data_IF_639828378840
#
_entry.id   IF_639828378840
#
_cell.length_a   1.000
_cell.length_b   1.000
_cell.length_c   1.000
_cell.angle_alpha   90.00
_cell.angle_beta   90.00
_cell.angle_gamma   90.00
#
_symmetry.space_group_name_H-M   'P 1'
#
loop_
_entity.id
_entity.type
_entity.pdbx_description
1 polymer ?
#
# COMPACT_ATOMS: atom_id res chain seq x y z
N UNK A 1 5.09 -51.84 -11.05
CA UNK A 1 5.38 -50.56 -12.20
C UNK A 1 5.00 -49.65 -11.09
N UNK A 2 5.54 -48.78 -10.46
CA UNK A 2 5.21 -47.68 -9.57
C UNK A 2 5.87 -46.45 -9.94
N UNK A 3 5.20 -45.83 -10.48
CA UNK A 3 5.17 -44.27 -10.88
C UNK A 3 5.51 -43.13 -9.98
N UNK A 4 6.82 -42.48 -9.79
CA UNK A 4 7.66 -41.90 -9.01
C UNK A 4 7.22 -40.75 -9.41
N UNK A 5 5.85 -39.28 -9.19
CA UNK A 5 6.15 -38.28 -9.57
C UNK A 5 6.99 -37.41 -8.90
N UNK A 6 8.49 -36.33 -9.56
CA UNK A 6 8.86 -35.56 -8.76
C UNK A 6 8.01 -34.72 -7.79
N UNK A 7 8.39 -34.78 -6.34
CA UNK A 7 8.26 -34.05 -5.70
C UNK A 7 9.07 -32.32 -6.36
N UNK A 8 7.97 -31.39 -6.71
CA UNK A 8 8.66 -29.87 -6.90
C UNK A 8 8.40 -29.32 -5.48
N UNK A 9 9.68 -29.32 -4.82
CA UNK A 9 10.07 -28.58 -3.54
C UNK A 9 10.06 -27.05 -3.82
N UNK A 10 8.94 -26.32 -3.74
CA UNK A 10 9.33 -24.70 -3.79
C UNK A 10 10.13 -24.57 -3.00
N UNK A 11 11.47 -23.69 -3.30
CA UNK A 11 12.07 -23.05 -1.96
C UNK A 11 11.31 -22.22 -1.67
N UNK A 12 11.35 -22.56 -0.06
CA UNK A 12 10.99 -21.45 1.41
C UNK A 12 11.80 -20.14 1.23
N UNK A 13 10.63 -19.37 -0.29
CA UNK A 13 11.43 -18.00 -0.18
C UNK A 13 11.31 -17.44 1.29
N UNK A 14 12.00 -17.16 2.14
CA UNK A 14 12.01 -16.55 3.61
C UNK A 14 11.56 -15.39 3.09
N UNK A 15 9.98 -14.89 4.33
CA UNK A 15 9.47 -13.78 4.31
C UNK A 15 10.71 -12.83 4.53
N UNK A 16 11.31 -12.63 3.45
CA UNK A 16 11.95 -11.17 3.62
C UNK A 16 10.89 -10.09 3.88
N UNK A 17 10.04 -10.24 5.51
CA UNK A 17 9.91 -8.89 5.71
C UNK A 17 10.72 -7.31 4.87
N UNK A 18 10.71 -6.88 4.20
CA UNK A 18 10.68 -5.96 3.09
C UNK A 18 10.70 -4.81 4.16
N UNK A 19 11.28 -4.73 5.29
CA UNK A 19 11.81 -3.44 6.38
C UNK A 19 11.58 -2.23 5.92
N UNK A 20 10.28 -1.78 6.71
CA UNK A 20 10.05 -0.50 6.27
C UNK A 20 11.68 0.37 7.06
N UNK A 21 12.07 1.64 6.23
CA UNK A 21 13.44 2.28 6.19
C UNK A 21 14.55 1.28 6.12
N UNK A 22 14.74 1.32 4.75
CA UNK A 22 16.35 1.46 4.73
C UNK A 22 16.52 2.96 3.89
N UNK A 23 15.78 3.48 3.24
CA UNK A 23 15.78 5.07 2.91
C UNK A 23 16.23 5.00 1.42
N UNK A 24 16.03 3.66 0.80
CA UNK A 24 16.46 3.05 -0.41
C UNK A 24 14.84 3.66 -1.29
N UNK A 25 15.19 4.19 -2.37
CA UNK A 25 13.86 4.39 -3.45
C UNK A 25 13.33 3.32 -3.82
N UNK A 26 12.19 3.16 -3.82
CA UNK A 26 11.53 2.30 -4.23
C UNK A 26 11.67 1.70 -6.04
N UNK A 27 12.20 0.78 -6.36
CA UNK A 27 12.74 0.36 -7.93
C UNK A 27 11.10 -0.24 -8.48
N UNK A 28 10.90 0.29 -9.72
CA UNK A 28 9.69 0.00 -10.95
C UNK A 28 10.42 -1.76 -10.85
N UNK A 29 9.26 -2.69 -11.12
CA UNK A 29 9.24 -3.95 -11.07
C UNK A 29 9.49 -4.17 -12.66
N UNK A 30 10.26 -5.17 -13.10
CA UNK A 30 10.94 -5.79 -14.60
C UNK A 30 10.05 -7.22 -14.85
N UNK A 31 9.27 -7.71 -13.30
CA UNK A 31 9.19 -9.08 -13.90
C UNK A 31 7.93 -9.21 -13.25
N UNK A 32 6.91 -10.20 -13.64
CA UNK A 32 5.52 -10.65 -12.90
C UNK A 32 5.72 -11.46 -11.79
N UNK A 33 7.15 -12.30 -11.00
CA UNK A 33 7.38 -12.11 -10.21
C UNK A 33 7.89 -11.00 -9.04
N UNK A 34 8.93 -10.23 -9.37
CA UNK A 34 9.27 -8.36 -8.97
C UNK A 34 7.66 -8.02 -8.18
N UNK A 35 6.83 -8.02 -9.35
CA UNK A 35 5.60 -7.67 -8.94
C UNK A 35 4.70 -8.22 -8.17
N UNK A 36 4.48 -9.33 -7.67
CA UNK A 36 3.59 -9.87 -6.71
C UNK A 36 4.58 -9.70 -5.43
N UNK A 37 5.88 -9.92 -5.38
CA UNK A 37 6.43 -9.75 -4.12
C UNK A 37 6.72 -8.19 -3.85
N UNK A 38 7.01 -7.45 -4.60
CA UNK A 38 5.92 -5.71 -4.73
C UNK A 38 5.03 -5.76 -3.96
N UNK A 39 3.59 -6.14 -4.16
CA UNK A 39 2.55 -6.43 -3.92
C UNK A 39 2.26 -6.88 -2.84
N UNK A 40 2.85 -7.93 -2.45
CA UNK A 40 2.53 -8.38 -0.78
C UNK A 40 3.29 -7.92 0.06
N UNK A 41 4.76 -7.21 -0.52
CA UNK A 41 5.16 -6.22 0.82
C UNK A 41 4.21 -4.93 0.63
N UNK A 42 3.62 -4.50 -0.24
CA UNK A 42 2.81 -3.14 0.10
C UNK A 42 1.54 -3.38 0.59
N UNK A 43 0.99 -5.01 0.51
CA UNK A 43 0.18 -5.50 1.67
C UNK A 43 0.31 -5.42 3.01
N UNK A 44 1.57 -6.00 3.63
CA UNK A 44 1.74 -6.37 4.49
C UNK A 44 2.68 -4.64 5.53
N UNK A 45 2.61 -3.79 4.43
CA UNK A 45 2.93 -2.86 5.07
C UNK A 45 1.38 -1.64 5.38
N UNK A 46 0.76 -2.30 4.63
CA UNK A 46 -0.67 -1.21 4.16
C UNK A 46 -1.48 -1.86 6.20
N UNK A 47 -1.25 -3.52 5.97
CA UNK A 47 -1.81 -4.00 7.47
C UNK A 47 -1.06 -3.43 8.74
N UNK A 48 0.50 -3.09 8.69
CA UNK A 48 1.34 -2.77 10.24
C UNK A 48 0.59 -1.22 10.19
N UNK A 49 0.70 -0.41 8.75
CA UNK A 49 -0.16 1.27 8.93
C UNK A 49 -1.47 1.18 9.31
N UNK A 50 -1.74 -0.07 9.34
CA UNK A 50 -3.70 0.39 9.88
C UNK A 50 -3.44 -0.22 11.41
N UNK A 51 -2.76 -1.62 11.61
CA UNK A 51 -2.33 -1.81 12.85
C UNK A 51 -1.64 -1.05 14.04
N UNK A 52 -1.25 0.04 13.29
CA UNK A 52 -0.20 1.25 14.26
C UNK A 52 -0.46 2.47 14.17
N UNK A 53 -1.61 2.42 13.33
CA UNK A 53 -2.21 3.46 13.13
C UNK A 53 -2.36 5.03 14.20
N UNK A 54 -2.89 4.45 15.40
CA UNK A 54 -2.82 5.69 15.95
C UNK A 54 -1.31 6.12 16.51
N UNK A 55 -0.20 5.30 16.49
CA UNK A 55 1.05 6.08 16.33
C UNK A 55 1.55 6.87 15.47
N UNK A 56 0.94 6.83 14.15
CA UNK A 56 1.45 6.92 13.09
C UNK A 56 0.85 8.26 12.52
N UNK A 57 -0.70 8.52 13.20
CA UNK A 57 -1.34 9.81 13.41
C UNK A 57 -0.83 10.76 14.32
N UNK A 58 -0.48 10.49 15.34
CA UNK A 58 0.47 11.16 16.31
C UNK A 58 1.86 12.11 15.93
N UNK A 59 2.04 11.70 14.47
CA UNK A 59 3.23 12.66 13.81
C UNK A 59 2.78 13.42 12.86
N UNK A 60 1.31 13.69 12.65
CA UNK A 60 0.80 14.44 12.21
C UNK A 60 0.37 13.63 10.32
N UNK A 61 -0.34 14.62 9.45
CA UNK A 61 -1.22 14.22 8.76
C UNK A 61 0.29 14.02 7.41
N UNK A 62 1.61 14.55 7.40
CA UNK A 62 2.33 14.78 6.34
C UNK A 62 3.12 12.65 6.76
N UNK A 63 3.33 12.93 8.43
CA UNK A 63 3.51 11.24 8.64
C UNK A 63 2.87 10.29 8.21
N UNK A 64 1.22 10.28 8.07
CA UNK A 64 0.09 9.94 7.77
C UNK A 64 0.61 9.20 6.06
N UNK A 65 0.88 10.86 4.98
CA UNK A 65 1.00 10.39 4.15
C UNK A 65 2.09 9.39 3.36
N UNK A 66 3.00 9.83 4.14
CA UNK A 66 4.51 8.70 4.06
C UNK A 66 3.97 7.13 4.47
N UNK A 67 3.54 6.72 5.49
CA UNK A 67 2.76 5.79 5.43
C UNK A 67 1.59 4.99 4.50
N UNK A 68 1.10 5.97 4.07
CA UNK A 68 0.23 5.27 2.72
C UNK A 68 0.58 5.32 1.70
N UNK A 69 2.05 5.70 1.65
CA UNK A 69 3.03 5.91 0.78
C UNK A 69 2.52 7.08 -0.60
N UNK A 70 1.84 7.96 -0.31
CA UNK A 70 1.44 8.99 -1.46
C UNK A 70 2.51 10.19 -1.26
N UNK A 71 3.45 10.06 -0.44
CA UNK A 71 4.49 11.47 -0.36
C UNK A 71 5.78 10.20 0.15
N UNK A 72 6.94 10.88 -0.56
CA UNK A 72 8.29 10.29 -0.50
C UNK A 72 8.40 8.72 -1.40
N UNK A 73 9.29 8.02 -1.40
CA UNK A 73 9.92 7.05 -2.37
C UNK A 73 10.24 6.11 -1.55
N UNK A 74 9.92 5.37 -0.60
CA UNK A 74 10.92 3.95 0.30
C UNK A 74 9.59 3.21 0.52
N UNK A 75 8.11 4.06 0.71
CA UNK A 75 7.12 3.24 0.83
C UNK A 75 6.91 1.83 -0.12
N UNK A 76 6.43 0.92 0.48
CA UNK A 76 5.91 -0.55 -0.43
C UNK A 76 4.31 -0.20 -1.25
N UNK A 77 3.74 0.77 -0.22
CA UNK A 77 2.80 1.12 -1.70
C UNK A 77 3.45 2.23 -2.56
N UNK A 78 4.33 3.06 -2.32
CA UNK A 78 4.32 4.27 -3.36
C UNK A 78 4.59 3.54 -4.63
N UNK A 79 3.83 4.16 -5.51
CA UNK A 79 3.80 3.77 -6.90
C UNK A 79 3.45 2.59 -7.57
N UNK A 80 2.13 2.06 -7.34
CA UNK A 80 1.54 0.40 -7.11
C UNK A 80 1.57 0.48 -9.00
N UNK A 81 0.88 1.62 -9.45
CA UNK A 81 -0.10 1.83 -11.00
C UNK A 81 1.20 0.93 -11.89
N UNK A 82 2.30 0.69 -12.15
CA UNK A 82 3.45 -0.03 -12.80
C UNK A 82 3.15 -1.28 -12.21
N UNK A 83 2.84 -2.04 -10.78
CA UNK A 83 3.18 -3.11 -10.65
C UNK A 83 1.50 -4.03 -11.16
N UNK A 84 0.56 -3.15 -10.82
CA UNK A 84 -0.35 -3.24 -11.22
C UNK A 84 -0.73 -3.99 -12.58
N UNK A 85 -0.14 -3.06 -13.38
CA UNK A 85 -0.02 -2.90 -14.71
C UNK A 85 0.78 -4.44 -14.93
N UNK A 86 1.63 -4.81 -14.70
CA UNK A 86 2.48 -5.97 -14.72
C UNK A 86 1.67 -7.30 -14.59
N UNK A 87 0.57 -6.98 -13.66
CA UNK A 87 0.15 -8.09 -12.83
C UNK A 87 -1.21 -8.35 -13.89
N UNK A 88 -2.30 -7.28 -14.39
CA UNK A 88 -3.10 -7.33 -14.83
C UNK A 88 -2.98 -8.22 -16.51
N UNK A 89 -2.07 -8.51 -16.73
CA UNK A 89 -1.84 -9.45 -17.87
C UNK A 89 -1.36 -11.13 -17.39
N UNK A 90 -1.66 -11.34 -15.93
CA UNK A 90 -1.51 -12.74 -15.56
C UNK A 90 -2.84 -12.62 -14.36
N UNK A 91 -3.28 -11.87 -14.57
CA UNK A 91 -5.26 -12.09 -14.08
C UNK A 91 -6.16 -12.79 -15.04
N UNK A 92 -6.90 -13.61 -14.08
CA UNK A 92 -7.68 -14.57 -15.29
C UNK A 92 -8.90 -14.11 -15.34
N UNK A 93 -9.38 -12.58 -14.63
CA UNK A 93 -10.37 -12.17 -14.57
C UNK A 93 -9.94 -10.58 -15.03
N UNK A 94 -9.56 -10.19 -15.88
CA UNK A 94 -8.90 -8.97 -16.06
C UNK A 94 -9.85 -7.87 -15.99
N UNK A 95 -11.42 -8.16 -15.52
CA UNK A 95 -12.20 -6.79 -15.50
C UNK A 95 -12.33 -6.40 -13.45
N UNK A 96 -12.20 -7.64 -13.16
CA UNK A 96 -12.62 -7.48 -11.71
C UNK A 96 -11.07 -7.82 -11.37
N UNK A 97 -9.46 -7.83 -12.10
CA UNK A 97 -8.78 -6.85 -11.60
C UNK A 97 -8.50 -5.51 -11.98
N UNK A 98 -8.85 -5.11 -13.32
CA UNK A 98 -9.03 -3.56 -12.81
C UNK A 98 -9.86 -3.15 -12.26
N UNK A 99 -11.02 -3.35 -11.57
CA UNK A 99 -12.10 -2.63 -10.85
C UNK A 99 -11.62 -2.53 -9.72
N UNK A 100 -10.89 -3.75 -9.48
CA UNK A 100 -10.43 -3.62 -7.85
C UNK A 100 -8.59 -3.16 -7.47
N UNK A 101 -8.28 -2.55 -8.49
CA UNK A 101 -6.93 -1.47 -8.45
C UNK A 101 -7.56 -0.27 -8.84
N UNK A 102 -8.50 -0.24 -9.84
CA UNK A 102 -9.02 1.54 -9.42
C UNK A 102 -9.97 1.67 -8.00
N UNK A 103 -10.37 0.93 -7.48
CA UNK A 103 -11.43 0.97 -6.43
C UNK A 103 -10.09 1.41 -5.42
N UNK A 104 -8.74 0.63 -5.27
CA UNK A 104 -7.60 0.90 -4.37
C UNK A 104 -7.57 2.31 -4.84
N UNK A 105 -7.05 2.42 -6.17
CA UNK A 105 -6.15 3.90 -6.09
C UNK A 105 -7.19 5.16 -5.82
N UNK A 106 -8.66 5.36 -6.17
CA UNK A 106 -9.42 5.82 -5.45
C UNK A 106 -9.51 5.85 -3.66
N UNK A 107 -9.97 4.97 -2.96
CA UNK A 107 -9.70 4.32 -1.74
C UNK A 107 -8.44 5.39 -1.05
N UNK A 108 -6.99 4.95 -2.03
CA UNK A 108 -5.58 5.62 -1.45
C UNK A 108 -5.51 6.87 -1.89
N UNK A 109 -5.85 7.80 -2.97
CA UNK A 109 -6.31 9.12 -3.50
C UNK A 109 -7.29 10.13 -2.32
N UNK A 110 -8.61 9.02 -1.95
CA UNK A 110 -9.71 9.90 -0.75
C UNK A 110 -8.75 9.83 0.84
N UNK A 111 -7.79 8.94 0.94
CA UNK A 111 -7.08 8.59 2.90
C UNK A 111 -6.14 9.65 2.22
N UNK A 112 -5.14 10.16 1.12
CA UNK A 112 -3.87 11.29 1.04
C UNK A 112 -5.15 12.66 1.41
N UNK A 113 -6.12 12.76 0.45
CA UNK A 113 -6.57 14.21 0.74
C UNK A 113 -7.27 14.19 2.14
N UNK A 114 -7.29 13.22 2.75
CA UNK A 114 -8.06 12.93 4.20
C UNK A 114 -6.26 13.84 5.20
N UNK A 115 -5.77 13.13 4.83
CA UNK A 115 -4.23 13.59 5.62
C UNK A 115 -3.59 14.40 5.32
N UNK A 116 -3.71 15.02 4.16
CA UNK A 116 -3.52 16.57 3.75
C UNK A 116 -4.14 17.71 4.19
N UNK A 117 -5.96 17.41 4.15
CA UNK A 117 -6.57 18.38 4.80
C UNK A 117 -6.05 18.64 6.76
N UNK A 118 -6.26 17.36 7.32
CA UNK A 118 -5.76 17.41 8.80
C UNK A 118 -4.55 18.70 8.54
N UNK A 119 -3.59 18.96 7.85
CA UNK A 119 -2.23 19.58 8.02
C UNK A 119 -3.17 21.01 7.82
N UNK A 120 -4.27 21.35 7.60
CA UNK A 120 -4.74 22.97 7.28
C UNK A 120 -5.61 23.05 8.44
N UNK A 121 -6.28 22.44 9.07
CA UNK A 121 -7.62 22.29 9.57
C UNK A 121 -7.82 23.18 10.83
N UNK A 122 -6.81 23.32 11.39
CA UNK A 122 -6.60 24.34 12.71
C UNK A 122 -6.68 25.92 11.95
N UNK A 123 -5.87 25.96 10.74
CA UNK A 123 -5.97 27.29 10.36
C UNK A 123 -6.86 27.47 9.22
N UNK A 124 -8.02 26.32 9.06
CA UNK A 124 -9.24 26.75 7.74
C UNK A 124 -10.57 27.43 9.07
N UNK A 125 -11.19 28.03 8.19
CA UNK A 125 -12.88 28.46 9.11
C UNK A 125 -13.36 26.98 9.08
N UNK A 126 -13.15 25.84 8.49
CA UNK A 126 -13.71 24.57 8.56
C UNK A 126 -13.90 24.23 10.36
N UNK A 127 -15.26 23.78 10.93
CA UNK A 127 -15.62 23.50 12.00
C UNK A 127 -15.07 22.05 12.52
N UNK A 128 -13.49 21.35 11.88
CA UNK A 128 -13.41 20.22 12.09
C UNK A 128 -11.72 20.56 12.65
N UNK A 129 -11.62 18.84 13.17
CA UNK A 129 -9.73 18.82 13.81
C UNK A 129 -9.46 17.70 13.30
N UNK A 130 -7.88 17.59 12.86
CA UNK A 130 -7.02 17.25 12.64
C UNK A 130 -7.28 15.84 13.01
N UNK A 131 -7.99 15.20 13.61
CA UNK A 131 -7.79 13.91 14.64
C UNK A 131 -9.27 13.07 13.89
N UNK A 132 -10.17 14.38 14.04
CA UNK A 132 -11.55 13.98 12.79
C UNK A 132 -10.82 13.62 10.94
N UNK A 133 -9.70 14.14 10.77
CA UNK A 133 -9.43 14.12 9.36
C UNK A 133 -8.24 12.72 9.15
N UNK A 134 -7.48 12.27 10.53
CA UNK A 134 -7.01 11.05 10.55
C UNK A 134 -7.87 9.77 10.80
N UNK A 135 -8.93 9.91 11.57
CA UNK A 135 -9.81 9.18 11.50
C UNK A 135 -10.79 8.94 10.00
N UNK A 136 -11.00 9.65 9.27
CA UNK A 136 -11.87 9.69 8.04
C UNK A 136 -10.11 9.20 6.88
N UNK A 137 -8.98 9.57 7.00
CA UNK A 137 -7.78 8.86 5.86
C UNK A 137 -7.92 7.44 6.68
N UNK A 138 -7.79 7.07 7.88
CA UNK A 138 -8.19 5.39 8.12
C UNK A 138 -9.10 4.42 7.62
N UNK A 139 -10.69 5.21 7.07
CA UNK A 139 -11.56 4.78 6.81
C UNK A 139 -11.74 4.41 5.62
N UNK A 140 -11.51 5.47 4.72
CA UNK A 140 -10.85 5.62 3.23
C UNK A 140 -10.00 4.54 3.47
N UNK A 141 -8.68 4.40 3.64
CA UNK A 141 -7.75 3.59 3.31
C UNK A 141 -8.05 1.93 3.66
N UNK A 142 -9.54 1.96 4.22
CA UNK A 142 -9.72 0.25 4.43
C UNK A 142 -10.84 0.15 3.97
N UNK A 143 -11.52 0.87 2.75
CA UNK A 143 -12.47 0.21 1.76
C UNK A 143 -11.70 -0.03 0.41
#
# INVERSE_FOLDING_TARGET
MISILPLITFPSSSLAVYSLSTGEKVKKPTSIPEAYLRLSSARSELDMTISTYDKIKAGGGDNVRRYLGTVGTSSSIFGLKPVFKLLQDSASDIITFIDATEEFDRALVSADSAAYSSMFVEFSAAKGTPEEYYDKALVRATR
#
